data_IF_569358216346
#
_entry.id   IF_569358216346
#
_cell.length_a   1.000
_cell.length_b   1.000
_cell.length_c   1.000
_cell.angle_alpha   90.00
_cell.angle_beta   90.00
_cell.angle_gamma   90.00
#
_symmetry.space_group_name_H-M   'P 1'
#
loop_
_entity.id
_entity.type
_entity.pdbx_description
1 polymer ?
#
# COMPACT_ATOMS: atom_id res chain seq x y z
N UNK A 1 18.78 11.08 15.17
CA UNK A 1 18.31 10.07 15.49
C UNK A 1 17.62 9.34 15.11
N UNK A 2 17.19 9.24 13.77
CA UNK A 2 16.65 9.01 12.83
C UNK A 2 17.81 7.70 12.00
N UNK A 3 19.01 8.70 11.10
CA UNK A 3 20.24 7.98 10.62
C UNK A 3 20.57 6.50 11.42
N UNK A 4 20.43 6.81 13.15
CA UNK A 4 21.32 5.44 13.72
C UNK A 4 20.41 4.78 13.84
N UNK A 5 19.19 4.52 13.63
CA UNK A 5 17.97 3.43 13.65
C UNK A 5 18.15 2.81 12.46
N UNK A 6 18.19 3.79 11.46
CA UNK A 6 18.29 3.05 10.17
C UNK A 6 19.24 1.75 9.93
N UNK A 7 20.39 2.76 10.60
CA UNK A 7 22.23 1.65 10.33
C UNK A 7 22.00 0.72 11.47
N UNK A 8 21.12 0.67 12.02
CA UNK A 8 21.05 -0.31 13.19
C UNK A 8 20.16 -1.44 12.36
N UNK A 9 18.89 -1.25 11.79
CA UNK A 9 18.33 -1.89 10.89
C UNK A 9 19.05 -2.63 9.71
N UNK A 10 20.38 -2.20 9.04
CA UNK A 10 20.41 -2.56 7.92
C UNK A 10 20.85 -4.14 8.36
N UNK A 11 21.51 -4.58 9.09
CA UNK A 11 21.90 -6.16 9.64
C UNK A 11 21.04 -7.02 9.54
N UNK A 12 19.29 -6.32 10.23
CA UNK A 12 18.68 -7.19 10.31
C UNK A 12 17.45 -7.45 9.17
N UNK A 13 17.36 -6.00 8.18
CA UNK A 13 16.39 -6.38 6.87
C UNK A 13 17.43 -6.26 5.71
N UNK A 14 18.54 -6.25 6.16
CA UNK A 14 19.55 -6.73 4.50
C UNK A 14 19.61 -6.19 3.24
N UNK A 15 18.99 -4.74 4.23
CA UNK A 15 18.79 -3.74 3.02
C UNK A 15 19.70 -2.50 3.47
N UNK A 16 20.24 -1.69 2.74
CA UNK A 16 21.36 -0.29 3.23
C UNK A 16 19.80 0.91 3.40
N UNK A 17 20.56 1.42 4.43
CA UNK A 17 19.49 2.77 5.39
C UNK A 17 19.22 3.49 4.73
N UNK A 18 19.55 3.72 3.50
CA UNK A 18 19.68 4.69 2.31
C UNK A 18 17.69 4.33 1.55
N UNK A 19 17.79 2.52 2.10
CA UNK A 19 16.44 2.38 1.02
C UNK A 19 15.71 2.30 2.28
N UNK A 20 15.51 2.66 3.70
CA UNK A 20 15.01 2.37 4.57
C UNK A 20 14.24 3.93 5.05
N UNK A 21 13.04 3.68 4.93
CA UNK A 21 12.04 5.12 5.36
C UNK A 21 11.24 4.37 6.70
N UNK A 22 11.30 6.03 7.83
CA UNK A 22 11.15 5.96 9.22
C UNK A 22 9.94 6.66 9.12
N UNK A 23 8.60 6.07 9.72
CA UNK A 23 7.11 6.65 9.60
C UNK A 23 6.40 6.37 11.09
N UNK A 24 5.94 7.31 11.39
CA UNK A 24 5.27 6.72 12.97
C UNK A 24 4.10 5.58 12.51
N UNK A 25 4.25 4.76 12.20
CA UNK A 25 3.51 3.49 11.92
C UNK A 25 3.17 3.67 10.72
N UNK A 26 2.66 2.52 10.28
CA UNK A 26 2.42 2.78 8.37
C UNK A 26 0.77 2.89 7.97
N UNK A 27 0.59 3.93 8.67
CA UNK A 27 -1.17 4.59 8.44
C UNK A 27 -0.29 5.98 7.80
N UNK A 28 0.69 6.52 8.26
CA UNK A 28 1.37 7.79 8.18
C UNK A 28 2.06 7.45 6.79
N UNK A 29 2.70 6.49 6.70
CA UNK A 29 3.58 5.85 5.16
C UNK A 29 2.43 5.46 4.32
N UNK A 30 1.47 5.19 4.15
CA UNK A 30 0.45 4.95 3.49
C UNK A 30 0.12 6.22 2.81
N UNK A 31 -0.34 6.82 3.65
CA UNK A 31 -0.83 8.83 3.68
C UNK A 31 0.20 9.08 2.12
N UNK A 32 1.62 9.27 3.01
CA UNK A 32 2.97 9.60 2.24
C UNK A 32 2.55 9.44 1.44
N UNK A 33 2.78 7.71 1.01
CA UNK A 33 2.47 7.73 -0.69
C UNK A 33 1.47 7.91 -1.35
N UNK A 34 0.64 8.16 -0.64
CA UNK A 34 -0.70 8.42 -1.75
C UNK A 34 -0.58 9.80 -2.13
N UNK A 35 0.14 10.51 -1.05
CA UNK A 35 0.35 12.27 -1.87
C UNK A 35 1.13 12.59 -2.22
N UNK A 36 2.59 11.56 -2.48
CA UNK A 36 3.65 11.63 -3.18
C UNK A 36 3.59 11.27 -4.78
N UNK A 37 2.60 10.07 -5.11
CA UNK A 37 2.48 9.52 -6.23
C UNK A 37 0.96 10.14 -6.87
N UNK A 38 0.18 10.26 -6.49
CA UNK A 38 -1.18 10.34 -6.87
C UNK A 38 -1.53 11.84 -6.52
N UNK A 39 -2.31 12.45 -7.77
CA UNK A 39 -2.61 13.97 -7.84
C UNK A 39 -4.15 13.33 -7.69
N UNK A 40 -4.92 14.92 -6.82
CA UNK A 40 -6.00 14.40 -6.32
C UNK A 40 -7.12 14.98 -7.44
N UNK A 41 -8.22 13.85 -7.38
CA UNK A 41 -9.42 14.04 -8.26
C UNK A 41 -8.85 13.77 -10.30
N UNK A 42 -7.58 13.09 -10.16
CA UNK A 42 -7.16 12.22 -11.56
C UNK A 42 -6.54 11.48 -11.17
N UNK A 43 -5.52 11.07 -10.06
CA UNK A 43 -5.33 9.50 -10.32
C UNK A 43 -5.91 8.46 -9.37
N UNK A 44 -5.60 7.04 -9.32
CA UNK A 44 -6.52 6.50 -8.58
C UNK A 44 -5.60 5.16 -7.78
N UNK A 45 -5.69 4.56 -6.71
CA UNK A 45 -4.97 3.27 -6.42
C UNK A 45 -6.40 2.39 -6.42
N UNK A 46 -5.23 1.13 -6.54
CA UNK A 46 -6.08 0.03 -6.81
C UNK A 46 -6.12 -0.79 -5.46
N UNK A 47 -6.99 -1.10 -5.03
CA UNK A 47 -6.94 -1.93 -3.66
C UNK A 47 -7.79 -3.45 -3.76
N UNK A 48 -7.40 -4.25 -2.63
CA UNK A 48 -7.57 -5.84 -3.17
C UNK A 48 -8.70 -6.03 -1.91
N UNK A 49 -9.91 -5.71 -1.93
CA UNK A 49 -11.08 -6.41 -0.78
C UNK A 49 -10.98 -8.00 -0.64
N UNK A 50 -11.06 -8.81 0.43
CA UNK A 50 -10.64 -8.06 1.86
C UNK A 50 -9.61 -7.82 2.12
N UNK A 51 -9.14 -6.35 2.50
CA UNK A 51 -7.89 -5.88 3.12
C UNK A 51 -7.98 -5.04 3.54
N UNK A 52 -7.05 -4.21 4.31
CA UNK A 52 -7.09 -3.46 5.35
C UNK A 52 -7.49 -1.82 5.14
N UNK A 53 -8.40 -1.23 5.48
CA UNK A 53 -9.18 -0.63 5.68
C UNK A 53 -8.73 0.93 5.46
N UNK A 54 -7.57 1.03 5.65
CA UNK A 54 -7.08 2.61 5.88
C UNK A 54 -6.55 2.66 4.24
N UNK A 55 -6.12 1.82 3.48
CA UNK A 55 -5.68 2.17 2.11
C UNK A 55 -7.05 3.00 1.47
N UNK A 56 -8.41 3.16 1.91
CA UNK A 56 -9.46 3.49 1.47
C UNK A 56 -9.41 4.96 1.82
N UNK A 57 -9.38 4.70 3.20
CA UNK A 57 -9.95 6.13 4.05
C UNK A 57 -8.40 7.14 3.91
N UNK A 58 -7.17 6.57 3.56
CA UNK A 58 -6.29 7.91 3.09
C UNK A 58 -6.14 7.85 1.67
N UNK A 59 -6.82 7.08 1.02
CA UNK A 59 -7.18 7.68 -0.93
C UNK A 59 -8.33 8.81 -0.66
N UNK A 60 -9.19 8.55 0.01
CA UNK A 60 -10.30 9.33 0.21
C UNK A 60 -10.03 10.37 1.00
N UNK A 61 -9.38 10.60 1.79
CA UNK A 61 -9.04 11.44 2.69
C UNK A 61 -8.30 12.33 1.69
N UNK A 62 -7.54 12.24 1.03
CA UNK A 62 -6.79 12.97 -0.25
C UNK A 62 -7.60 13.06 -1.65
N UNK A 63 -8.66 12.53 -1.61
CA UNK A 63 -9.25 13.15 -2.85
C UNK A 63 -9.09 12.48 -4.25
N UNK A 64 -8.70 11.32 -3.86
CA UNK A 64 -7.84 10.21 -4.98
C UNK A 64 -8.83 8.83 -5.14
N UNK A 65 -9.01 8.31 -6.31
CA UNK A 65 -10.03 7.42 -6.32
C UNK A 65 -9.55 6.07 -6.46
N UNK A 66 -10.74 5.70 -5.95
CA UNK A 66 -10.38 4.05 -5.37
C UNK A 66 -10.78 3.05 -6.63
N UNK A 67 -9.85 2.26 -7.12
CA UNK A 67 -11.02 0.72 -7.81
C UNK A 67 -10.27 -0.52 -6.90
N UNK A 68 -11.52 -1.37 -6.82
CA UNK A 68 -11.32 -2.08 -6.29
C UNK A 68 -10.93 -3.62 -7.10
N UNK A 69 -10.37 -4.66 -6.78
CA UNK A 69 -10.36 -5.82 -7.20
C UNK A 69 -10.86 -7.03 -6.57
N UNK A 70 -11.75 -7.51 -5.96
CA UNK A 70 -11.47 -8.45 -4.77
C UNK A 70 -10.45 -9.73 -5.29
N UNK A 71 -10.04 -9.75 -4.08
CA UNK A 71 -9.65 -11.44 -4.34
C UNK A 71 -10.55 -12.21 -4.05
N UNK A 72 -9.51 -13.66 -4.68
CA UNK A 72 -10.06 -14.71 -5.11
C UNK A 72 -10.84 -15.62 -3.65
N UNK A 73 -11.64 -16.69 -3.36
CA UNK A 73 -12.10 -17.03 -2.55
C UNK A 73 -11.08 -17.40 -1.74
N UNK A 74 -9.88 -18.12 -1.89
CA UNK A 74 -8.76 -18.58 -1.06
C UNK A 74 -7.91 -17.28 -0.68
N UNK A 75 -8.29 -16.17 -0.54
CA UNK A 75 -7.10 -14.73 -0.44
C UNK A 75 -6.14 -14.80 -1.41
N UNK A 76 -6.56 -15.38 -2.60
CA UNK A 76 -5.62 -14.68 -3.74
C UNK A 76 -5.46 -13.86 -4.51
N UNK A 77 -4.73 -13.58 -5.38
CA UNK A 77 -4.64 -12.49 -6.36
C UNK A 77 -5.34 -12.35 -7.51
N UNK A 78 -6.56 -11.72 -7.84
CA UNK A 78 -7.23 -12.34 -8.93
C UNK A 78 -6.36 -11.27 -9.97
N UNK A 79 -5.08 -11.85 -10.91
CA UNK A 79 -4.30 -11.25 -11.12
C UNK A 79 -4.92 -10.48 -12.76
N UNK A 80 -5.87 -11.28 -13.38
CA UNK A 80 -6.51 -10.53 -15.12
C UNK A 80 -7.45 -9.25 -14.36
N UNK A 81 -7.93 -9.06 -13.40
CA UNK A 81 -8.56 -8.35 -12.85
C UNK A 81 -7.66 -6.93 -12.33
N UNK A 82 -6.60 -7.40 -11.68
CA UNK A 82 -5.63 -6.31 -11.16
C UNK A 82 -5.07 -5.80 -12.93
N UNK A 83 -4.41 -6.59 -13.60
CA UNK A 83 -4.18 -6.18 -14.78
C UNK A 83 -5.00 -5.09 -15.77
N UNK A 84 -6.37 -5.82 -15.22
CA UNK A 84 -7.48 -4.70 -16.42
C UNK A 84 -7.54 -3.92 -15.86
N UNK A 85 -7.71 -3.31 -14.20
CA UNK A 85 -7.69 -2.24 -13.23
C UNK A 85 -6.48 -1.37 -13.37
N UNK A 86 -5.17 -1.88 -13.61
CA UNK A 86 -3.92 -1.08 -14.02
C UNK A 86 -3.82 -0.05 -15.57
N UNK A 87 -4.57 -1.24 -16.37
CA UNK A 87 -4.57 -0.42 -17.57
C UNK A 87 -5.80 0.96 -18.34
N UNK A 88 -6.54 1.36 -16.55
CA UNK A 88 -7.58 2.30 -16.61
C UNK A 88 -7.24 3.81 -16.60
N UNK A 89 -6.14 3.77 -15.42
CA UNK A 89 -5.35 4.84 -15.46
C UNK A 89 -3.60 4.62 -14.46
N UNK A 90 -3.22 5.24 -15.06
CA UNK A 90 -1.49 5.38 -15.12
C UNK A 90 -0.92 5.70 -13.77
N UNK A 91 -1.10 5.43 -12.03
CA UNK A 91 -0.43 5.50 -11.60
C UNK A 91 -0.45 4.58 -10.48
N UNK A 92 0.24 3.05 -10.12
CA UNK A 92 -0.06 2.10 -9.74
C UNK A 92 0.51 2.20 -8.38
N UNK A 93 -0.47 1.89 -7.25
CA UNK A 93 0.05 1.76 -6.00
C UNK A 93 -0.82 0.52 -5.69
N UNK A 94 0.05 -1.02 -5.30
CA UNK A 94 -0.46 -2.21 -5.41
C UNK A 94 -0.47 -2.18 -3.52
N UNK A 95 -1.04 -2.24 -2.94
CA UNK A 95 -1.07 -2.51 -1.50
C UNK A 95 -1.49 -3.85 -1.50
N UNK A 96 -0.75 -5.15 -1.23
CA UNK A 96 -0.99 -6.29 -0.72
C UNK A 96 -0.69 -6.69 0.70
N UNK A 97 -1.78 -6.23 1.34
CA UNK A 97 -1.48 -7.03 3.07
C UNK A 97 -1.74 -8.69 2.53
N UNK A 98 -1.12 -9.31 2.62
CA UNK A 98 -1.71 -11.15 3.00
C UNK A 98 -1.98 -11.05 4.50
N UNK A 99 -3.44 -11.00 4.13
CA UNK A 99 -4.05 -12.09 5.81
C UNK A 99 -3.54 -13.18 5.53
N UNK A 100 -2.22 -13.30 6.20
CA UNK A 100 -1.97 -14.84 7.35
C UNK A 100 -2.82 -14.72 8.03
N UNK A 101 -3.68 -15.72 8.19
CA UNK A 101 -4.58 -16.17 8.89
C UNK A 101 -4.16 -16.33 10.48
N UNK A 102 -3.32 -15.72 10.76
CA UNK A 102 -2.91 -15.75 12.13
C UNK A 102 -2.83 -14.68 13.19
N UNK A 103 -3.85 -13.73 12.66
CA UNK A 103 -4.46 -12.82 13.56
C UNK A 103 -6.16 -13.39 13.94
N UNK A 104 -5.85 -14.94 14.55
CA UNK A 104 -7.33 -14.96 15.20
C UNK A 104 -8.01 -14.08 16.37
N UNK A 105 -8.58 -12.63 15.37
CA UNK A 105 -9.96 -12.31 16.93
C UNK A 105 -11.04 -13.07 16.68
#
# INVERSE_FOLDING_TARGET
MAKAVKQALEPIKEVSADNIFLGNGSDEVIDVLIRIFCEPRQDNIVILPPTYGMYAVSAETSDVGIVSVNLTSDFDLDTEGVLKAAMINLKFFLFVARITQRVMF
#
